data_IF_739595682653
#
_entry.id   IF_739595682653
#
_cell.length_a   1.000
_cell.length_b   1.000
_cell.length_c   1.000
_cell.angle_alpha   90.00
_cell.angle_beta   90.00
_cell.angle_gamma   90.00
#
_symmetry.space_group_name_H-M   'P 1'
#
loop_
_entity.id
_entity.type
_entity.pdbx_description
1 polymer ?
#
# COMPACT_ATOMS: atom_id res chain seq x y z
N UNK A 1 -16.44 32.41 -9.58
CA UNK A 1 -17.64 31.02 -9.16
C UNK A 1 -17.30 30.78 -10.17
N UNK A 2 -17.06 30.07 -11.34
CA UNK A 2 -17.18 29.60 -12.62
C UNK A 2 -15.67 28.93 -12.44
N UNK A 3 -14.36 29.89 -12.26
CA UNK A 3 -13.24 29.28 -12.21
C UNK A 3 -13.09 28.43 -10.39
N UNK A 4 -13.77 28.92 -9.63
CA UNK A 4 -13.63 27.71 -8.54
C UNK A 4 -13.84 26.50 -8.83
N UNK A 5 -14.77 26.56 -9.45
CA UNK A 5 -15.85 25.14 -10.19
C UNK A 5 -14.51 24.32 -11.05
N UNK A 6 -13.94 25.11 -11.88
CA UNK A 6 -12.46 24.58 -12.92
C UNK A 6 -12.00 23.94 -11.95
N UNK A 7 -11.51 24.97 -10.94
CA UNK A 7 -10.56 24.43 -10.35
C UNK A 7 -10.85 22.98 -9.43
N UNK A 8 -11.63 22.82 -8.95
CA UNK A 8 -12.18 21.96 -8.17
C UNK A 8 -12.24 20.47 -8.72
N UNK A 9 -12.60 20.83 -10.82
CA UNK A 9 -12.92 19.95 -11.43
C UNK A 9 -11.04 19.51 -11.95
N UNK A 10 -9.88 20.63 -11.86
CA UNK A 10 -8.63 20.25 -12.15
C UNK A 10 -7.75 19.49 -10.74
N UNK A 11 -8.40 19.46 -9.51
CA UNK A 11 -7.80 18.89 -8.78
C UNK A 11 -8.17 17.62 -8.32
N UNK A 12 -9.84 17.49 -8.53
CA UNK A 12 -9.85 16.09 -8.59
C UNK A 12 -9.53 15.10 -9.46
N UNK A 13 -9.50 15.84 -10.99
CA UNK A 13 -8.66 15.10 -12.11
C UNK A 13 -6.89 14.88 -11.06
N UNK A 14 -6.65 15.70 -10.76
CA UNK A 14 -4.65 15.70 -10.14
C UNK A 14 -5.27 14.05 -9.04
N UNK A 15 -6.34 14.46 -8.55
CA UNK A 15 -6.37 13.30 -6.71
C UNK A 15 -6.53 11.66 -8.06
N UNK A 16 -7.47 11.71 -9.31
CA UNK A 16 -7.63 10.24 -9.88
C UNK A 16 -6.31 10.16 -10.22
N UNK A 17 -5.27 10.62 -11.01
CA UNK A 17 -4.86 10.43 -11.07
C UNK A 17 -3.34 9.50 -10.59
N UNK A 18 -3.37 10.12 -9.38
CA UNK A 18 -2.32 10.09 -8.70
C UNK A 18 -2.96 8.54 -7.93
N UNK A 19 -3.94 8.45 -7.37
CA UNK A 19 -4.62 7.40 -7.13
C UNK A 19 -4.18 6.08 -8.19
N UNK A 20 -4.67 6.43 -9.41
CA UNK A 20 -3.97 5.21 -10.28
C UNK A 20 -3.12 4.61 -10.75
N UNK A 21 -1.40 5.75 -10.40
CA UNK A 21 -0.39 5.24 -10.23
C UNK A 21 -0.30 4.74 -9.43
N UNK A 22 -0.42 4.94 -7.47
CA UNK A 22 -0.11 4.26 -6.62
C UNK A 22 -1.29 2.79 -7.02
N UNK A 23 -2.03 2.57 -7.44
CA UNK A 23 -2.63 1.54 -7.99
C UNK A 23 -1.96 0.68 -8.96
N UNK A 24 -0.89 1.00 -9.84
CA UNK A 24 -0.17 0.30 -10.72
C UNK A 24 0.91 -0.17 -9.77
N UNK A 25 1.42 0.74 -8.94
CA UNK A 25 2.70 0.29 -8.03
C UNK A 25 2.57 -0.62 -6.89
N UNK A 26 0.90 -1.00 -6.85
CA UNK A 26 0.63 -1.81 -5.62
C UNK A 26 0.43 -2.72 -6.39
N UNK A 27 -0.05 -3.29 -7.57
CA UNK A 27 -0.20 -4.51 -8.90
C UNK A 27 1.44 -4.48 -8.49
N UNK A 28 2.05 -3.76 -8.87
CA UNK A 28 3.79 -4.38 -9.51
C UNK A 28 4.18 -5.28 -7.84
N UNK A 29 4.10 -4.55 -6.87
CA UNK A 29 4.46 -4.64 -5.21
C UNK A 29 3.69 -5.91 -4.98
N UNK A 30 2.25 -6.57 -5.07
CA UNK A 30 2.00 -7.70 -5.60
C UNK A 30 2.69 -8.83 -6.25
N UNK A 31 2.79 -7.99 -7.45
CA UNK A 31 3.39 -9.29 -8.50
C UNK A 31 4.85 -9.83 -7.36
N UNK A 32 5.58 -8.76 -7.13
CA UNK A 32 7.03 -8.74 -7.01
C UNK A 32 7.08 -9.73 -5.19
N UNK A 33 5.81 -9.25 -4.62
CA UNK A 33 5.76 -9.64 -3.15
C UNK A 33 5.96 -11.28 -3.30
N UNK A 34 5.10 -11.44 -4.42
CA UNK A 34 4.32 -13.20 -4.72
C UNK A 34 5.17 -14.08 -4.89
N UNK A 35 6.07 -13.42 -6.12
CA UNK A 35 7.54 -14.08 -6.51
C UNK A 35 8.33 -14.49 -5.45
N UNK A 36 8.86 -13.45 -4.72
CA UNK A 36 9.73 -13.52 -3.34
C UNK A 36 8.92 -14.36 -2.29
N UNK A 37 7.92 -14.22 -1.86
CA UNK A 37 7.65 -15.22 -1.38
C UNK A 37 7.65 -16.93 -1.89
N UNK A 38 7.31 -17.32 -2.72
CA UNK A 38 8.12 -18.48 -3.68
C UNK A 38 9.41 -18.60 -3.86
N UNK A 39 10.18 -17.62 -3.71
CA UNK A 39 12.02 -17.88 -3.61
C UNK A 39 11.94 -18.40 -2.22
N UNK A 40 11.67 -17.34 -1.21
CA UNK A 40 11.74 -17.70 -0.04
C UNK A 40 11.51 -19.21 0.58
N UNK A 41 10.61 -19.30 0.09
CA UNK A 41 9.71 -21.10 0.54
C UNK A 41 10.61 -21.98 -0.09
N UNK A 42 11.27 -21.74 -1.64
CA UNK A 42 12.54 -22.65 -1.86
C UNK A 42 14.12 -22.54 -1.13
N UNK A 43 13.75 -21.47 -0.60
CA UNK A 43 15.48 -21.51 0.32
C UNK A 43 15.16 -22.07 1.58
N UNK A 44 14.23 -21.94 2.54
CA UNK A 44 13.73 -22.34 3.72
C UNK A 44 13.89 -23.87 3.26
N UNK A 45 13.04 -24.23 2.55
CA UNK A 45 13.26 -25.78 2.14
C UNK A 45 14.74 -26.44 1.91
N UNK A 46 15.65 -25.91 1.08
CA UNK A 46 16.71 -26.01 0.94
C UNK A 46 17.69 -26.21 2.55
N UNK A 47 17.23 -24.94 3.29
CA UNK A 47 18.23 -25.21 4.42
C UNK A 47 17.58 -26.19 5.29
N UNK A 48 16.36 -26.43 5.73
CA UNK A 48 15.58 -27.51 6.07
C UNK A 48 16.32 -28.78 5.70
N UNK A 49 16.31 -28.70 4.33
CA UNK A 49 16.90 -30.20 3.97
C UNK A 49 18.78 -30.58 4.86
N UNK A 50 19.40 -28.89 4.13
CA UNK A 50 20.82 -28.85 4.55
C UNK A 50 21.24 -29.25 6.12
N UNK A 51 19.69 -28.81 6.71
CA UNK A 51 19.94 -29.01 8.31
C UNK A 51 19.98 -30.67 8.55
N UNK A 52 19.18 -30.66 8.21
CA UNK A 52 18.82 -32.44 8.46
C UNK A 52 20.17 -33.53 7.72
N UNK A 53 20.78 -32.99 7.35
CA UNK A 53 21.76 -33.30 6.59
C UNK A 53 22.85 -33.75 7.36
N UNK A 54 23.26 -32.42 7.81
CA UNK A 54 24.71 -31.69 8.69
C UNK A 54 23.88 -32.49 9.73
N UNK A 55 22.77 -32.44 10.47
CA UNK A 55 22.72 -33.55 11.75
C UNK A 55 22.73 -34.70 11.54
N UNK A 56 22.48 -35.37 10.47
CA UNK A 56 22.91 -36.75 10.02
C UNK A 56 24.39 -37.02 9.79
N UNK A 57 25.23 -36.39 9.16
CA UNK A 57 26.69 -36.50 9.44
C UNK A 57 26.93 -36.04 10.63
N UNK A 58 26.67 -35.40 11.27
CA UNK A 58 27.40 -35.17 12.94
C UNK A 58 27.34 -36.33 13.95
N UNK A 59 25.77 -36.79 13.58
CA UNK A 59 25.68 -38.35 13.91
C UNK A 59 26.82 -39.34 13.39
N UNK A 60 26.45 -39.35 12.42
CA UNK A 60 28.21 -40.05 11.92
C UNK A 60 29.40 -39.87 12.48
N UNK A 61 29.69 -39.04 12.07
CA UNK A 61 31.23 -38.32 12.92
C UNK A 61 31.45 -38.61 14.17
N UNK A 62 30.24 -38.48 15.46
CA UNK A 62 30.30 -38.91 16.37
C UNK A 62 30.66 -40.15 16.97
N UNK A 63 29.76 -41.53 15.84
CA UNK A 63 30.03 -42.70 15.88
C UNK A 63 31.18 -43.15 15.32
N UNK A 64 31.68 -42.68 14.80
CA UNK A 64 33.09 -43.10 13.84
C UNK A 64 34.24 -42.93 14.34
N UNK A 65 34.27 -41.65 15.78
CA UNK A 65 34.44 -41.03 16.99
C UNK A 65 35.21 -41.94 18.03
N UNK A 66 33.64 -42.40 18.16
CA UNK A 66 33.35 -43.80 19.57
C UNK A 66 34.42 -44.68 18.81
N UNK A 67 34.20 -45.11 17.22
CA UNK A 67 34.98 -46.81 16.79
C UNK A 67 36.29 -46.38 16.57
N UNK A 68 36.89 -45.35 17.04
CA UNK A 68 38.61 -45.01 15.92
C UNK A 68 39.16 -44.42 17.43
N UNK A 69 38.45 -43.63 18.48
CA UNK A 69 39.35 -42.91 19.70
C UNK A 69 40.21 -41.15 19.29
N UNK A 70 39.80 -41.11 17.87
CA UNK A 70 40.72 -40.18 16.98
C UNK A 70 39.62 -38.85 17.71
N UNK A 71 40.41 -38.47 17.95
CA UNK A 71 40.10 -36.48 18.97
C UNK A 71 40.07 -35.60 18.11
N UNK A 72 40.96 -36.00 16.74
CA UNK A 72 41.11 -35.05 15.63
C UNK A 72 39.54 -34.71 15.10
N UNK A 73 38.79 -35.80 15.39
CA UNK A 73 37.32 -35.47 14.79
C UNK A 73 36.22 -34.35 16.06
N UNK A 74 36.74 -34.49 16.86
CA UNK A 74 36.31 -33.36 17.90
C UNK A 74 36.43 -32.00 17.53
N UNK A 75 37.59 -31.86 16.80
CA UNK A 75 37.56 -30.11 16.06
C UNK A 75 36.32 -29.70 14.76
N UNK A 76 36.22 -31.14 13.34
CA UNK A 76 35.63 -31.39 12.82
C UNK A 76 33.98 -31.32 13.45
N UNK A 77 33.55 -32.00 14.63
CA UNK A 77 32.18 -31.95 15.17
C UNK A 77 32.13 -30.51 16.03
N UNK A 78 32.62 -29.80 16.35
CA UNK A 78 32.70 -28.21 16.79
C UNK A 78 32.27 -27.15 15.73
N UNK A 79 32.90 -27.56 14.42
CA UNK A 79 32.74 -26.74 13.35
C UNK A 79 31.45 -27.02 12.84
N UNK A 80 31.16 -28.26 12.83
CA UNK A 80 29.58 -28.83 11.84
C UNK A 80 28.87 -27.97 12.76
N UNK A 81 28.99 -28.34 14.41
CA UNK A 81 27.56 -27.92 14.95
C UNK A 81 27.29 -26.69 15.01
N UNK A 82 28.74 -25.60 14.78
CA UNK A 82 28.75 -23.72 14.51
C UNK A 82 27.88 -23.65 13.06
N UNK A 83 28.36 -24.73 12.24
CA UNK A 83 27.65 -24.29 10.80
C UNK A 83 26.08 -24.97 11.28
N UNK A 84 26.00 -25.46 11.79
CA UNK A 84 24.24 -25.86 11.86
C UNK A 84 23.33 -25.10 12.64
N UNK A 85 24.24 -24.55 13.64
CA UNK A 85 23.64 -23.29 14.17
C UNK A 85 23.11 -22.10 13.34
N UNK A 86 24.11 -22.01 13.05
CA UNK A 86 24.15 -20.70 11.59
C UNK A 86 23.38 -20.95 10.53
N UNK A 87 22.93 -22.03 10.30
CA UNK A 87 22.18 -22.20 9.02
C UNK A 87 20.90 -22.14 10.14
N UNK A 88 20.52 -22.85 11.20
CA UNK A 88 18.86 -22.61 11.51
C UNK A 88 18.48 -21.65 11.59
N UNK A 89 19.08 -20.67 12.27
CA UNK A 89 19.70 -19.25 12.60
C UNK A 89 19.00 -18.54 11.14
N UNK A 90 19.44 -18.97 10.42
CA UNK A 90 19.43 -18.26 8.75
C UNK A 90 17.78 -18.49 8.24
N UNK A 91 17.42 -19.96 8.13
CA UNK A 91 16.54 -20.69 8.11
C UNK A 91 15.55 -20.04 8.81
N UNK A 92 15.44 -19.90 10.17
CA UNK A 92 14.27 -19.01 10.79
C UNK A 92 14.21 -18.00 10.53
N UNK A 93 15.53 -17.09 10.15
CA UNK A 93 15.20 -15.53 9.45
C UNK A 93 14.20 -15.62 8.22
N UNK A 94 14.55 -16.78 7.52
CA UNK A 94 13.97 -17.09 6.40
C UNK A 94 12.02 -17.16 6.35
N UNK A 95 11.80 -18.02 7.65
CA UNK A 95 11.03 -18.13 7.77
C UNK A 95 9.81 -16.98 8.53
N UNK A 96 10.60 -15.96 9.10
CA UNK A 96 10.43 -14.59 9.85
C UNK A 96 9.68 -13.86 8.28
N UNK A 97 10.47 -13.61 7.08
CA UNK A 97 10.55 -13.19 6.23
C UNK A 97 9.10 -13.50 5.41
N UNK A 98 9.23 -14.90 5.11
CA UNK A 98 8.27 -15.30 4.53
C UNK A 98 6.80 -15.49 5.00
N UNK A 99 6.70 -14.87 6.55
CA UNK A 99 5.76 -14.67 7.13
C UNK A 99 5.17 -13.23 7.30
N UNK A 100 5.94 -12.37 6.57
CA UNK A 100 5.97 -10.99 6.53
C UNK A 100 5.24 -10.25 5.20
N UNK A 101 6.01 -11.24 4.10
CA UNK A 101 5.75 -11.68 2.87
C UNK A 101 3.87 -11.97 2.59
N UNK A 102 3.58 -13.01 3.29
CA UNK A 102 2.66 -13.52 3.09
C UNK A 102 1.75 -12.67 3.51
N UNK A 103 1.78 -11.69 4.60
CA UNK A 103 0.78 -10.63 5.52
C UNK A 103 0.66 -9.52 4.90
N UNK A 104 1.76 -9.47 3.69
CA UNK A 104 1.82 -8.54 3.26
C UNK A 104 0.79 -8.34 1.46
N UNK A 105 0.90 -9.75 1.22
CA UNK A 105 -0.39 -9.70 0.02
C UNK A 105 -1.61 -9.55 0.04
N UNK A 106 -2.61 -9.68 1.25
CA UNK A 106 -3.76 -9.57 1.48
C UNK A 106 -4.01 -7.87 1.98
N UNK A 107 -3.13 -7.46 2.25
CA UNK A 107 -2.53 -5.80 2.79
C UNK A 107 -2.78 -5.23 1.41
N UNK A 108 -1.96 -5.25 0.66
CA UNK A 108 -1.55 -4.59 -0.51
C UNK A 108 -3.11 -4.55 -1.52
N UNK A 109 -3.51 -5.69 -1.62
CA UNK A 109 -4.95 -6.22 -2.62
C UNK A 109 -6.28 -5.65 -1.18
N UNK A 110 -6.11 -4.84 -0.14
CA UNK A 110 -6.89 -4.11 0.76
C UNK A 110 -6.37 -2.56 -0.07
N UNK A 111 -5.56 -2.50 0.09
CA UNK A 111 -5.46 -0.72 -0.75
C UNK A 111 -5.89 -0.91 -1.91
N UNK A 112 -5.44 -1.51 -2.74
CA UNK A 112 -5.33 -1.62 -3.88
C UNK A 112 -7.54 -1.21 -3.80
N UNK A 113 -8.17 -2.31 -3.63
CA UNK A 113 -9.73 -2.29 -2.98
C UNK A 113 -9.81 -0.90 -2.79
N UNK A 114 -9.44 -0.10 -1.91
CA UNK A 114 -9.65 1.09 -0.97
C UNK A 114 -9.67 2.27 -2.02
N UNK A 115 -8.67 2.02 -3.09
CA UNK A 115 -7.84 3.19 -3.91
C UNK A 115 -9.10 3.19 -5.07
N UNK A 116 -9.30 1.86 -5.86
CA UNK A 116 -10.70 1.62 -6.60
C UNK A 116 -12.14 2.19 -5.97
N UNK A 117 -12.39 2.40 -4.59
CA UNK A 117 -13.59 2.81 -3.87
C UNK A 117 -13.53 4.33 -4.00
N UNK A 118 -12.39 4.80 -3.93
CA UNK A 118 -11.85 6.19 -3.99
C UNK A 118 -12.13 7.06 -5.36
N UNK A 119 -11.41 6.14 -6.01
CA UNK A 119 -11.44 6.63 -7.80
C UNK A 119 -13.12 6.41 -8.20
N UNK A 120 -14.07 5.85 -7.80
CA UNK A 120 -15.59 5.76 -7.82
C UNK A 120 -15.98 7.28 -7.07
N UNK A 121 -15.65 7.37 -5.49
CA UNK A 121 -16.29 8.53 -5.18
C UNK A 121 -15.79 9.72 -5.99
N UNK A 122 -14.64 10.30 -6.69
CA UNK A 122 -14.26 11.12 -7.38
C UNK A 122 -15.29 10.71 -8.74
N UNK A 123 -15.00 10.20 -10.00
CA UNK A 123 -16.10 9.66 -10.63
C UNK A 123 -17.68 10.41 -10.30
N UNK A 124 -18.14 9.86 -9.11
CA UNK A 124 -19.91 10.45 -8.90
C UNK A 124 -19.59 11.59 -8.94
N UNK A 125 -18.64 12.80 -8.39
CA UNK A 125 -18.37 13.86 -8.29
C UNK A 125 -18.43 14.61 -9.37
N UNK A 126 -17.48 14.01 -10.25
CA UNK A 126 -17.52 14.44 -11.73
C UNK A 126 -19.39 14.38 -12.60
N UNK A 127 -19.69 13.33 -12.18
CA UNK A 127 -21.36 13.48 -12.95
C UNK A 127 -22.37 13.95 -12.20
N UNK A 128 -22.21 13.53 -10.91
CA UNK A 128 -23.16 13.88 -9.69
C UNK A 128 -23.43 15.64 -9.37
N UNK A 129 -21.72 15.75 -8.88
CA UNK A 129 -21.62 16.83 -7.71
C UNK A 129 -21.35 18.21 -8.60
N UNK A 130 -20.75 18.09 -9.42
CA UNK A 130 -20.23 19.32 -10.84
C UNK A 130 -21.30 19.24 -11.25
N UNK A 131 -22.14 18.71 -12.09
CA UNK A 131 -23.41 19.56 -12.86
C UNK A 131 -24.22 19.70 -12.28
N UNK A 132 -24.74 19.88 -11.31
CA UNK A 132 -25.77 19.89 -10.20
C UNK A 132 -25.09 21.08 -9.99
N UNK A 133 -23.74 21.24 -9.82
CA UNK A 133 -23.25 22.99 -8.99
C UNK A 133 -23.16 23.68 -10.48
N UNK A 134 -22.85 23.22 -11.30
CA UNK A 134 -22.98 24.35 -12.91
C UNK A 134 -24.22 24.62 -12.65
N UNK A 135 -25.64 23.78 -12.28
CA UNK A 135 -26.83 24.01 -12.75
C UNK A 135 -27.30 25.11 -11.70
N UNK A 136 -26.94 24.73 -10.64
CA UNK A 136 -27.22 25.74 -9.47
C UNK A 136 -26.85 27.31 -9.43
N UNK A 137 -25.54 27.37 -9.84
CA UNK A 137 -24.90 28.72 -10.27
C UNK A 137 -25.86 29.30 -11.59
N UNK A 138 -26.10 28.55 -12.75
CA UNK A 138 -26.91 29.21 -14.21
C UNK A 138 -28.06 29.69 -13.76
N UNK A 139 -28.56 29.17 -12.45
CA UNK A 139 -30.15 29.39 -12.15
C UNK A 139 -29.66 30.92 -11.29
N UNK A 140 -28.81 30.92 -10.37
CA UNK A 140 -28.31 31.71 -9.64
C UNK A 140 -27.94 32.95 -10.27
N UNK A 141 -27.26 32.82 -11.44
CA UNK A 141 -26.87 33.85 -12.28
C UNK A 141 -27.90 34.57 -13.08
N UNK A 142 -28.68 33.47 -13.89
CA UNK A 142 -30.30 33.90 -14.26
C UNK A 142 -31.38 34.61 -12.98
N UNK A 143 -31.55 34.00 -11.94
CA UNK A 143 -32.10 34.47 -10.80
C UNK A 143 -32.09 36.50 -10.67
N UNK A 144 -30.56 36.55 -10.68
CA UNK A 144 -29.67 37.90 -10.75
C UNK A 144 -29.49 38.67 -11.93
N UNK A 145 -30.16 37.91 -12.83
CA UNK A 145 -30.75 38.83 -14.01
C UNK A 145 -31.89 39.32 -14.21
N UNK A 146 -32.75 38.21 -13.93
CA UNK A 146 -34.18 38.27 -13.88
C UNK A 146 -34.96 39.80 -12.64
N UNK A 147 -33.52 40.45 -11.98
CA UNK A 147 -33.40 41.34 -11.51
C UNK A 147 -34.69 42.53 -11.47
N UNK A 148 -35.70 42.05 -10.61
CA UNK A 148 -36.59 42.94 -10.39
C UNK A 148 -37.41 43.54 -8.66
N UNK A 149 -36.29 43.16 -7.77
CA UNK A 149 -36.03 43.67 -6.37
C UNK A 149 -35.51 43.43 -5.45
N UNK A 150 -34.48 44.54 -5.69
CA UNK A 150 -33.03 44.26 -5.30
C UNK A 150 -32.74 43.65 -3.92
N UNK A 151 -33.85 44.05 -2.47
CA UNK A 151 -33.20 43.35 -1.39
C UNK A 151 -33.53 41.72 -1.29
N UNK A 152 -34.62 41.31 -1.88
CA UNK A 152 -34.93 40.04 -1.52
C UNK A 152 -34.13 38.78 -2.54
N UNK A 153 -33.61 40.04 -3.79
CA UNK A 153 -32.14 38.76 -4.48
C UNK A 153 -31.28 39.06 -4.10
N UNK A 154 -30.71 40.30 -3.60
CA UNK A 154 -29.48 40.02 -2.61
C UNK A 154 -29.07 38.96 -1.14
N UNK A 155 -30.17 38.68 -0.43
CA UNK A 155 -30.15 38.22 0.18
C UNK A 155 -30.01 36.65 -0.40
N UNK A 156 -31.05 36.11 -1.29
CA UNK A 156 -30.91 34.86 -1.76
C UNK A 156 -29.66 34.55 -2.57
N UNK A 157 -29.24 35.42 -3.24
CA UNK A 157 -27.92 36.07 -3.65
C UNK A 157 -26.75 35.40 -2.79
N UNK A 158 -26.64 35.84 -1.65
CA UNK A 158 -26.13 35.64 -0.45
C UNK A 158 -25.87 33.94 0.10
N UNK A 159 -27.18 33.76 -0.04
CA UNK A 159 -27.68 32.62 1.05
C UNK A 159 -27.02 31.20 -0.09
N UNK A 160 -27.24 31.70 -1.63
CA UNK A 160 -26.64 30.46 -2.72
C UNK A 160 -25.20 30.95 -2.76
N UNK A 161 -24.74 31.68 -2.67
CA UNK A 161 -23.20 31.76 -2.79
C UNK A 161 -22.79 30.97 -1.34
N UNK A 162 -23.20 31.37 -0.10
CA UNK A 162 -22.70 30.50 1.28
C UNK A 162 -23.10 28.76 0.62
N UNK A 163 -23.88 28.50 0.30
CA UNK A 163 -25.01 27.35 0.06
C UNK A 163 -23.70 26.63 -1.04
N UNK A 164 -23.19 27.38 -1.98
CA UNK A 164 -22.03 27.19 -3.03
C UNK A 164 -21.10 27.25 -3.03
N UNK A 165 -20.28 27.98 -2.06
CA UNK A 165 -19.07 28.01 -1.36
C UNK A 165 -19.14 26.73 -0.29
N UNK A 166 -20.23 26.23 0.76
CA UNK A 166 -20.16 25.54 1.75
C UNK A 166 -20.27 23.92 1.07
N UNK A 167 -20.55 23.70 -0.05
CA UNK A 167 -20.85 22.94 -1.41
C UNK A 167 -19.87 23.09 -1.64
N UNK A 168 -18.75 23.31 -2.16
CA UNK A 168 -17.54 23.35 -3.05
C UNK A 168 -16.36 23.01 -1.91
N UNK A 169 -16.60 23.83 -0.58
CA UNK A 169 -15.49 23.28 0.61
C UNK A 169 -16.19 21.60 0.60
N UNK A 170 -16.77 21.43 1.27
CA UNK A 170 -17.38 19.84 0.97
C UNK A 170 -16.54 18.93 -0.10
N UNK A 171 -17.07 19.37 -1.03
CA UNK A 171 -16.53 18.76 -2.24
C UNK A 171 -15.01 18.84 -2.18
N UNK A 172 -14.35 20.26 -1.90
CA UNK A 172 -12.50 19.90 -1.43
C UNK A 172 -12.20 19.37 -0.33
N UNK A 173 -12.78 18.91 0.75
CA UNK A 173 -12.84 17.81 1.51
C UNK A 173 -12.69 17.12 1.21
N UNK A 174 -13.71 16.66 1.03
CA UNK A 174 -13.79 15.28 0.53
C UNK A 174 -12.83 14.75 -0.40
N UNK A 175 -12.09 15.87 -1.25
CA UNK A 175 -11.43 15.08 -2.09
C UNK A 175 -9.43 15.54 -1.18
N UNK A 176 -9.25 16.17 -0.52
CA UNK A 176 -8.35 16.10 0.12
C UNK A 176 -8.38 14.76 1.07
N UNK A 177 -9.05 14.98 1.46
CA UNK A 177 -9.81 13.05 2.64
C UNK A 177 -9.31 12.26 1.72
N UNK A 178 -9.68 12.23 0.42
CA UNK A 178 -9.71 10.80 -0.42
C UNK A 178 -8.30 11.39 -0.92
N UNK A 179 -7.56 12.15 -1.16
CA UNK A 179 -6.07 12.02 -1.41
C UNK A 179 -5.07 12.03 -0.32
N UNK A 180 -5.45 12.08 0.75
CA UNK A 180 -4.81 11.96 2.43
C UNK A 180 -5.28 10.58 2.62
N UNK A 181 -6.14 9.71 2.48
CA UNK A 181 -6.22 8.55 2.07
C UNK A 181 -5.38 7.51 1.50
N UNK A 182 -5.09 8.01 -0.17
CA UNK A 182 -4.53 7.82 -1.39
C UNK A 182 -2.98 7.70 -0.88
N UNK A 183 -2.33 9.18 -0.32
CA UNK A 183 -1.20 9.44 0.62
C UNK A 183 -0.86 8.85 0.93
N UNK A 184 -1.88 8.53 2.08
CA UNK A 184 -1.30 7.59 3.32
C UNK A 184 -0.84 5.81 2.70
N UNK A 185 -1.84 5.55 1.50
CA UNK A 185 -1.31 4.02 1.35
C UNK A 185 -0.43 3.87 0.67
N UNK A 186 0.18 5.21 -0.03
CA UNK A 186 1.65 5.72 -0.38
C UNK A 186 2.74 5.42 0.55
N UNK A 187 2.05 5.97 1.89
CA UNK A 187 3.26 5.90 2.81
C UNK A 187 3.40 4.87 3.63
N UNK A 188 2.65 3.69 3.96
CA UNK A 188 2.47 2.26 3.60
C UNK A 188 3.07 1.46 2.65
N UNK A 189 3.06 1.84 1.34
CA UNK A 189 3.80 1.07 -0.16
C UNK A 189 5.29 1.26 0.44
N UNK A 190 5.64 2.88 0.65
CA UNK A 190 6.95 3.10 0.90
C UNK A 190 7.82 2.27 2.18
N UNK A 191 7.09 2.19 3.21
CA UNK A 191 7.40 1.40 4.17
C UNK A 191 7.61 0.09 4.32
N UNK A 192 6.44 -0.65 3.26
CA UNK A 192 6.41 -2.30 2.60
C UNK A 192 7.77 -1.91 1.74
N UNK A 193 8.04 -1.10 1.12
CA UNK A 193 9.60 -1.30 -0.03
C UNK A 193 10.67 -1.12 1.27
N UNK A 194 10.46 -0.64 1.84
CA UNK A 194 11.97 -0.25 3.17
C UNK A 194 12.07 -1.63 3.86
N UNK A 195 11.15 -2.50 3.96
CA UNK A 195 10.91 -3.60 5.15
C UNK A 195 11.09 -4.51 4.02
N UNK A 196 10.62 -4.60 2.47
CA UNK A 196 11.29 -5.52 1.48
C UNK A 196 12.87 -5.49 1.44
N UNK A 197 13.19 -4.32 1.08
CA UNK A 197 14.50 -3.84 0.54
C UNK A 197 15.75 -4.30 1.90
N UNK A 198 14.89 -3.91 2.84
CA UNK A 198 15.71 -4.36 4.31
C UNK A 198 15.91 -6.08 4.61
N UNK A 199 14.67 -6.95 3.99
CA UNK A 199 14.79 -8.24 4.31
C UNK A 199 15.22 -8.96 2.74
N UNK A 200 15.25 -8.36 1.73
CA UNK A 200 16.47 -8.94 0.79
C UNK A 200 18.20 -8.28 0.22
N UNK A 201 18.10 -7.53 1.58
CA UNK A 201 19.78 -6.87 1.63
C UNK A 201 20.40 -7.76 3.02
N UNK A 202 19.58 -8.35 3.68
CA UNK A 202 20.35 -8.92 5.08
C UNK A 202 20.07 -10.13 4.94
#
# INVERSE_FOLDING_TARGET
>A
MGEEVDKIYVQLKGYESEIKQSNKKLDTMFKTNVDYYHELVKYILAGEQACKEIEAYIAQRQQDMENTGDQSIQFELTSLNQALMMLEQRTQDLRTAENVAMQSIPMIKTMEFSNYNLVRKINSAFIVTLPVFKQALAQAILLKRQKIQAESIAELDKKTNEMLLKNAQNTVDVSKMTAKMASGSSIQIETLEKTWATITNG
#
